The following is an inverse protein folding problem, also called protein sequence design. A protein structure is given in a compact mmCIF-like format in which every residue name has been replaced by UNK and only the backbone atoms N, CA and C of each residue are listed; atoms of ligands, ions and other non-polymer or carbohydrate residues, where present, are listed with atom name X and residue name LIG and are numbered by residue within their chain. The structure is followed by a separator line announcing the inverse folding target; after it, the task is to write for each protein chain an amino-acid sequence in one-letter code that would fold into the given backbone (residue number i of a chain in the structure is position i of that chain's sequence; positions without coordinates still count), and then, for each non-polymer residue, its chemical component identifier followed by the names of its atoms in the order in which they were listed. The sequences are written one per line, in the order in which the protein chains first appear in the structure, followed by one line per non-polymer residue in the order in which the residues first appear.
data_IF_333418543220
#
_entry.id   IF_333418543220
#
_cell.length_a   1.000
_cell.length_b   1.000
_cell.length_c   1.000
_cell.angle_alpha   90.00
_cell.angle_beta   90.00
_cell.angle_gamma   90.00
#
_symmetry.space_group_name_H-M   'P 1'
#
loop_
_entity.id
_entity.type
_entity.pdbx_description
1 polymer ?
#
# COMPACT_ATOMS: atom_id res chain seq x y z
N UNK A 1 9.30 10.54 29.36
CA UNK A 1 10.21 9.36 29.40
C UNK A 1 10.41 8.59 28.58
N UNK A 2 9.27 8.42 27.67
CA UNK A 2 9.21 6.97 26.78
C UNK A 2 9.95 7.82 25.77
N UNK A 3 10.38 8.82 25.42
CA UNK A 3 10.91 10.05 24.35
C UNK A 3 12.33 9.28 24.13
N UNK A 4 12.85 9.25 24.98
CA UNK A 4 14.46 8.81 24.97
C UNK A 4 14.90 7.06 24.45
N UNK A 5 14.31 6.24 25.36
CA UNK A 5 14.58 4.43 24.47
C UNK A 5 14.67 4.30 23.18
N UNK A 6 13.63 4.80 22.10
CA UNK A 6 13.37 4.57 21.24
C UNK A 6 15.12 5.24 20.26
N UNK A 7 15.11 6.27 21.07
CA UNK A 7 15.76 7.45 20.30
C UNK A 7 17.32 6.64 19.72
N UNK A 8 17.96 5.65 20.13
CA UNK A 8 19.17 5.39 20.06
C UNK A 8 19.14 4.39 19.06
N UNK A 9 17.58 3.62 18.82
CA UNK A 9 17.53 2.65 17.93
C UNK A 9 17.26 3.48 16.65
N UNK A 10 16.43 4.12 15.94
CA UNK A 10 16.25 4.92 15.25
C UNK A 10 17.69 5.96 14.42
N UNK A 11 17.99 6.25 15.60
CA UNK A 11 19.83 6.74 15.21
C UNK A 11 20.56 5.72 14.38
N UNK A 12 20.92 4.75 14.82
CA UNK A 12 21.43 3.83 13.94
C UNK A 12 20.73 3.21 12.81
N UNK A 13 19.46 3.28 12.81
CA UNK A 13 18.95 3.09 10.71
C UNK A 13 19.35 4.02 10.68
N UNK A 14 19.97 4.95 10.59
CA UNK A 14 20.28 6.28 9.93
C UNK A 14 21.35 5.54 8.92
N UNK A 15 22.41 4.87 9.21
CA UNK A 15 23.81 4.42 8.65
C UNK A 15 23.33 3.36 7.97
N UNK A 16 21.97 2.84 8.22
CA UNK A 16 21.80 1.40 7.33
C UNK A 16 21.84 1.75 5.63
N UNK A 17 22.48 1.23 4.68
CA UNK A 17 22.27 1.27 3.21
C UNK A 17 20.94 1.14 2.84
N UNK A 18 20.42 2.24 2.38
CA UNK A 18 18.92 2.05 2.14
C UNK A 18 18.62 1.16 0.88
N UNK A 19 19.75 1.04 0.12
CA UNK A 19 19.29 0.84 -1.24
C UNK A 19 19.09 -1.39 -0.96
N UNK A 20 19.79 -1.48 0.50
CA UNK A 20 19.49 -3.25 1.13
C UNK A 20 17.50 -3.18 0.96
N UNK A 21 17.09 -2.23 1.32
CA UNK A 21 15.58 -2.09 2.14
C UNK A 21 14.64 -1.83 0.68
N UNK A 22 15.15 -1.27 -0.39
CA UNK A 22 14.53 -1.28 -1.67
C UNK A 22 14.37 -2.60 -1.68
N UNK A 23 16.12 -3.04 -2.46
CA UNK A 23 15.72 -4.67 -2.89
C UNK A 23 14.92 -5.30 -2.54
N UNK A 24 15.18 -5.65 -1.16
CA UNK A 24 14.16 -6.39 -0.22
C UNK A 24 13.18 -6.59 -0.67
N UNK A 25 12.04 -5.28 -0.46
CA UNK A 25 11.03 -4.82 -0.78
C UNK A 25 10.40 -5.03 -2.12
N UNK A 26 11.60 -4.90 -3.08
CA UNK A 26 10.98 -5.12 -4.53
C UNK A 26 11.00 -6.90 -4.67
N UNK A 27 12.11 -7.83 -4.07
CA UNK A 27 11.93 -8.76 -4.39
C UNK A 27 10.69 -9.36 -3.34
N UNK A 28 9.96 -9.00 -2.32
CA UNK A 28 9.04 -9.52 -1.64
C UNK A 28 7.19 -9.07 -2.07
N UNK A 29 7.44 -8.08 -2.93
CA UNK A 29 6.22 -7.31 -3.79
C UNK A 29 6.34 -8.02 -5.10
N UNK A 30 7.73 -8.83 -5.53
CA UNK A 30 7.50 -9.48 -7.00
C UNK A 30 7.04 -11.07 -6.28
N UNK A 31 7.34 -11.84 -5.63
CA UNK A 31 7.26 -13.11 -4.83
C UNK A 31 5.55 -12.91 -4.85
N UNK A 32 5.55 -11.99 -3.65
CA UNK A 32 3.68 -11.44 -3.53
C UNK A 32 2.85 -11.48 -4.75
N UNK A 33 3.21 -10.77 -5.72
CA UNK A 33 2.06 -10.88 -6.98
C UNK A 33 2.38 -12.28 -8.02
N UNK A 34 3.67 -12.43 -7.50
CA UNK A 34 4.03 -14.05 -8.68
C UNK A 34 2.82 -15.03 -7.54
N UNK A 35 3.28 -15.37 -6.47
CA UNK A 35 2.33 -16.18 -5.69
C UNK A 35 0.51 -15.51 -6.04
N UNK A 36 0.14 -14.67 -5.87
CA UNK A 36 -1.02 -14.05 -6.30
C UNK A 36 -1.56 -14.89 -7.67
N UNK A 37 -1.05 -14.45 -9.02
CA UNK A 37 -1.04 -14.86 -9.83
C UNK A 37 -1.23 -16.22 -10.14
N UNK A 38 0.10 -16.97 -9.44
CA UNK A 38 0.32 -18.33 -10.04
C UNK A 38 -1.54 -18.99 -8.91
N UNK A 39 -2.00 -18.32 -8.23
CA UNK A 39 -2.86 -19.23 -7.20
C UNK A 39 -4.30 -18.63 -6.81
N UNK A 40 -4.42 -17.69 -7.69
CA UNK A 40 -5.79 -17.01 -7.60
C UNK A 40 -6.29 -16.58 -9.14
N UNK A 41 -4.98 -16.36 -10.09
CA UNK A 41 -5.52 -15.97 -11.55
C UNK A 41 -5.51 -17.08 -12.48
N UNK A 42 -6.52 -17.56 -11.99
CA UNK A 42 -6.81 -19.04 -13.00
C UNK A 42 -7.60 -19.05 -13.87
N UNK A 43 -7.66 -19.32 -14.70
CA UNK A 43 -8.92 -19.32 -15.61
C UNK A 43 -10.35 -19.59 -15.50
N UNK A 44 -10.73 -20.56 -14.14
CA UNK A 44 -11.65 -20.52 -13.66
C UNK A 44 -12.42 -18.60 -13.07
N UNK A 45 -11.12 -18.23 -12.47
CA UNK A 45 -11.39 -16.75 -11.75
C UNK A 45 -11.83 -16.17 -12.83
N UNK A 46 -11.19 -15.91 -13.35
CA UNK A 46 -11.45 -15.01 -14.57
C UNK A 46 -12.74 -15.50 -15.64
N UNK A 47 -13.19 -16.34 -15.78
CA UNK A 47 -14.20 -17.14 -16.50
C UNK A 47 -15.46 -16.52 -15.55
N UNK A 48 -15.30 -16.99 -13.96
CA UNK A 48 -16.43 -16.50 -12.99
C UNK A 48 -16.32 -14.91 -12.87
N UNK A 49 -15.29 -14.11 -13.35
CA UNK A 49 -15.17 -12.83 -13.04
C UNK A 49 -16.06 -11.66 -14.45
N UNK A 50 -15.71 -12.79 -15.74
CA UNK A 50 -16.16 -12.10 -17.07
C UNK A 50 -17.15 -12.93 -18.14
N UNK A 51 -17.71 -13.99 -17.67
CA UNK A 51 -17.94 -14.89 -18.32
C UNK A 51 -19.67 -14.74 -18.69
N UNK A 52 -19.88 -13.86 -17.52
CA UNK A 52 -21.35 -13.59 -18.08
C UNK A 52 -21.17 -12.52 -19.55
N UNK A 53 -20.42 -11.46 -19.90
CA UNK A 53 -20.17 -10.41 -20.63
C UNK A 53 -19.50 -10.71 -21.87
N UNK A 54 -18.67 -11.78 -21.88
CA UNK A 54 -17.74 -12.39 -22.53
C UNK A 54 -17.80 -14.07 -23.33
N UNK A 55 -17.37 -13.99 -24.32
CA UNK A 55 -17.53 -15.78 -25.20
C UNK A 55 -16.41 -16.09 -24.33
N UNK A 56 -16.49 -17.34 -24.26
CA UNK A 56 -15.76 -18.65 -23.77
C UNK A 56 -14.03 -18.30 -24.33
N UNK A 57 -14.14 -18.01 -25.52
CA UNK A 57 -12.81 -18.04 -26.95
C UNK A 57 -12.66 -16.31 -26.11
N UNK A 58 -13.05 -15.59 -26.42
CA UNK A 58 -12.85 -14.33 -25.72
C UNK A 58 -11.63 -14.25 -24.18
N UNK A 59 -12.69 -15.00 -23.13
CA UNK A 59 -11.68 -15.42 -21.84
C UNK A 59 -10.32 -15.48 -21.93
N UNK A 60 -10.51 -16.91 -22.94
CA UNK A 60 -9.19 -17.68 -23.17
C UNK A 60 -8.00 -16.73 -23.84
N UNK A 61 -8.47 -15.78 -24.50
CA UNK A 61 -7.91 -14.40 -24.99
C UNK A 61 -7.39 -13.66 -24.18
N UNK A 62 -8.29 -13.31 -23.11
CA UNK A 62 -7.62 -12.64 -22.17
C UNK A 62 -7.37 -12.87 -21.24
N UNK A 63 -7.16 -14.32 -20.84
CA UNK A 63 -6.09 -15.08 -20.26
C UNK A 63 -5.05 -15.38 -20.33
N UNK A 64 -4.46 -15.99 -21.31
CA UNK A 64 -3.12 -15.62 -21.88
C UNK A 64 -2.91 -13.75 -22.23
N UNK A 65 -3.42 -13.17 -22.62
CA UNK A 65 -2.77 -11.89 -22.57
C UNK A 65 -2.61 -11.71 -21.12
N UNK A 66 -3.20 -11.69 -20.04
CA UNK A 66 -2.74 -11.52 -18.71
C UNK A 66 -1.55 -12.34 -18.21
N UNK A 67 -1.45 -13.79 -18.54
CA UNK A 67 0.14 -14.54 -18.90
C UNK A 67 1.24 -13.79 -19.17
N UNK A 68 0.71 -13.21 -20.71
CA UNK A 68 2.18 -12.49 -21.53
C UNK A 68 2.19 -10.95 -20.28
N UNK A 69 1.45 -10.41 -19.76
CA UNK A 69 1.71 -8.97 -19.49
C UNK A 69 2.29 -9.04 -18.02
N UNK A 70 2.02 -10.51 -17.09
CA UNK A 70 2.34 -10.68 -16.03
C UNK A 70 4.20 -10.59 -16.04
N UNK A 71 4.85 -11.07 -15.80
CA UNK A 71 6.30 -10.80 -16.45
C UNK A 71 7.13 -9.70 -16.48
N UNK A 72 6.43 -8.83 -18.06
CA UNK A 72 6.78 -7.68 -17.60
C UNK A 72 5.94 -6.77 -16.73
N UNK A 73 5.08 -6.98 -15.27
CA UNK A 73 4.28 -6.51 -14.70
C UNK A 73 5.63 -6.78 -13.49
N UNK A 74 6.20 -7.89 -12.69
CA UNK A 74 7.38 -7.84 -12.02
C UNK A 74 8.02 -7.41 -12.24
N UNK A 75 8.44 -7.24 -13.30
CA UNK A 75 9.90 -6.56 -13.65
C UNK A 75 9.83 -5.13 -13.49
N UNK A 76 8.76 -4.61 -13.97
CA UNK A 76 8.35 -3.11 -13.24
C UNK A 76 7.84 -2.92 -12.08
N UNK A 77 7.91 -3.44 -10.92
CA UNK A 77 7.58 -3.60 -9.42
C UNK A 77 8.49 -2.72 -9.18
N UNK A 78 9.87 -2.63 -9.15
CA UNK A 78 10.82 -2.25 -8.64
C UNK A 78 10.80 -0.92 -8.54
N UNK A 79 10.23 -0.13 -10.17
CA UNK A 79 10.28 1.24 -10.32
C UNK A 79 8.62 1.63 -9.89
N UNK A 80 7.77 0.92 -9.96
CA UNK A 80 6.32 1.40 -9.17
C UNK A 80 6.96 1.72 -7.69
N UNK A 81 7.59 1.07 -6.99
CA UNK A 81 7.69 0.68 -5.77
C UNK A 81 8.67 2.12 -5.46
N UNK A 82 9.65 2.56 -6.46
CA UNK A 82 10.22 3.66 -6.48
C UNK A 82 9.32 5.00 -6.44
N UNK A 83 8.83 4.81 -7.31
CA UNK A 83 7.93 6.09 -7.88
C UNK A 83 7.04 6.32 -6.41
N UNK A 84 6.08 5.29 -6.04
CA UNK A 84 4.74 5.49 -5.21
C UNK A 84 5.69 6.15 -3.98
N UNK A 85 7.35 5.45 -3.28
CA UNK A 85 7.65 6.18 -2.24
C UNK A 85 7.93 7.49 -2.26
N UNK A 86 8.45 7.91 -4.21
CA UNK A 86 9.09 9.14 -4.27
C UNK A 86 8.23 9.96 -4.16
N UNK A 87 6.76 9.64 -4.44
CA UNK A 87 5.73 10.63 -4.62
C UNK A 87 5.48 10.65 -3.08
N UNK A 88 4.67 10.26 -2.29
CA UNK A 88 4.82 10.30 -1.04
C UNK A 88 5.95 10.76 -0.36
N UNK A 89 7.06 10.23 -0.25
CA UNK A 89 7.92 11.41 0.33
C UNK A 89 7.58 13.07 -0.28
N UNK A 90 7.54 13.06 -1.65
CA UNK A 90 7.66 14.58 -1.91
C UNK A 90 6.24 15.53 -1.33
N UNK A 91 4.94 14.44 -1.13
CA UNK A 91 3.48 14.91 -0.57
C UNK A 91 4.10 15.55 0.99
N UNK A 92 4.77 14.31 1.52
CA UNK A 92 5.14 14.84 3.21
C UNK A 92 5.75 15.95 3.01
N UNK A 93 7.22 15.99 2.63
CA UNK A 93 7.66 17.20 2.31
C UNK A 93 6.95 18.20 1.73
N UNK A 94 6.39 18.46 1.14
CA UNK A 94 5.40 19.59 0.90
C UNK A 94 4.46 19.72 1.78
N UNK A 95 4.01 19.29 2.60
CA UNK A 95 3.09 19.13 3.46
C UNK A 95 4.56 20.24 5.45
N UNK A 96 5.01 19.49 5.05
CA UNK A 96 6.31 19.96 6.25
C UNK A 96 7.00 21.17 5.59
N UNK A 97 7.14 21.75 4.08
CA UNK A 97 7.47 22.80 3.79
C UNK A 97 6.24 24.09 4.23
N UNK A 98 4.63 23.94 3.83
CA UNK A 98 3.97 24.51 3.73
C UNK A 98 3.48 24.75 5.63
N UNK A 99 3.67 23.80 6.54
CA UNK A 99 3.94 24.21 7.99
C UNK A 99 5.53 24.65 8.38
N UNK A 100 6.04 24.97 7.50
CA UNK A 100 7.74 25.94 8.22
C UNK A 100 8.57 24.70 9.11
N UNK A 101 8.29 23.35 8.75
CA UNK A 101 8.90 22.25 9.21
C UNK A 101 9.94 22.00 8.42
N UNK A 102 11.31 22.56 8.34
CA UNK A 102 12.54 22.09 7.69
C UNK A 102 13.31 20.87 7.61
N UNK A 103 12.49 19.83 7.30
CA UNK A 103 12.81 18.84 6.90
C UNK A 103 13.68 18.22 5.77
N UNK A 104 15.11 17.93 5.48
CA UNK A 104 15.13 17.89 4.19
C UNK A 104 14.44 16.34 3.38
N UNK A 105 14.51 16.67 1.84
CA UNK A 105 13.26 15.31 1.48
C UNK A 105 14.44 13.91 1.34
N UNK A 106 15.80 14.39 1.55
CA UNK A 106 16.27 12.77 1.68
C UNK A 106 15.97 12.23 3.25
N UNK A 107 15.94 13.04 4.08
CA UNK A 107 15.34 12.77 5.48
C UNK A 107 14.27 11.99 5.65
N UNK A 108 13.31 12.87 4.90
CA UNK A 108 11.76 11.94 4.52
C UNK A 108 11.69 10.91 4.12
N UNK A 109 12.50 10.86 2.67
CA UNK A 109 12.68 9.93 1.99
C UNK A 109 13.09 8.26 2.72
N UNK A 110 14.21 8.54 3.22
CA UNK A 110 14.79 7.29 3.84
C UNK A 110 14.05 7.15 5.20
N UNK A 111 13.30 7.82 5.89
CA UNK A 111 12.48 7.55 6.55
C UNK A 111 11.14 6.67 6.38
N UNK A 112 10.61 6.75 5.14
CA UNK A 112 9.62 5.47 4.48
C UNK A 112 10.12 5.04 3.78
N UNK A 113 11.29 4.70 3.61
CA UNK A 113 11.58 3.34 2.61
C UNK A 113 11.74 2.31 3.68
N UNK A 114 12.06 2.45 4.65
CA UNK A 114 12.06 0.78 6.10
C UNK A 114 10.40 1.12 6.26
N UNK A 115 9.52 2.00 6.41
CA UNK A 115 8.83 1.80 7.14
C UNK A 115 7.66 1.20 5.71
N UNK A 116 7.95 1.86 4.65
CA UNK A 116 7.58 0.91 2.92
C UNK A 116 7.00 -0.96 3.21
N UNK A 117 8.12 -1.48 4.26
CA UNK A 117 7.64 -3.00 4.73
C UNK A 117 6.06 -3.22 5.58
N UNK A 118 6.35 -1.99 6.17
CA UNK A 118 4.24 -2.31 6.89
C UNK A 118 2.96 -1.98 5.39
N UNK A 119 3.47 -1.59 4.62
CA UNK A 119 2.43 -1.73 3.22
C UNK A 119 2.84 -2.99 2.57
N UNK A 120 3.73 -3.52 2.87
CA UNK A 120 4.32 -4.82 2.19
C UNK A 120 3.48 -5.85 3.09
N UNK A 121 3.77 -5.63 4.36
CA UNK A 121 3.07 -6.67 5.59
C UNK A 121 1.09 -6.79 5.24
N UNK A 122 1.05 -5.20 4.82
CA UNK A 122 -0.97 -5.21 5.01
C UNK A 122 -1.22 -6.15 3.66
N UNK A 123 -0.08 -5.68 2.66
CA UNK A 123 -0.37 -6.56 1.48
C UNK A 123 -0.50 -8.23 1.31
N UNK A 124 0.52 -8.81 1.99
CA UNK A 124 0.85 -10.09 2.33
C UNK A 124 -0.34 -10.37 3.30
N UNK A 125 -0.63 -9.74 4.47
CA UNK A 125 -1.80 -10.08 5.21
C UNK A 125 -3.37 -10.76 4.67
N UNK A 126 -3.62 -10.11 3.36
CA UNK A 126 -4.92 -10.39 2.68
C UNK A 126 -4.85 -11.87 2.05
N UNK A 127 -3.62 -12.42 1.85
CA UNK A 127 -3.51 -13.74 1.64
C UNK A 127 -3.80 -14.65 2.81
N UNK A 128 -3.67 -14.43 3.99
CA UNK A 128 -4.28 -15.11 4.80
C UNK A 128 -5.61 -15.60 5.04
N UNK A 129 -6.35 -14.41 4.53
CA UNK A 129 -7.62 -14.53 4.63
C UNK A 129 -8.16 -15.11 3.13
N UNK A 130 -7.47 -15.21 2.41
CA UNK A 130 -7.47 -16.27 1.09
C UNK A 130 -7.46 -18.12 0.77
N UNK A 131 -6.42 -17.71 2.14
CA UNK A 131 -5.60 -19.72 2.21
C UNK A 131 -6.39 -20.18 3.11
N UNK A 132 -7.97 -19.99 3.57
CA UNK A 132 -8.75 -20.83 4.31
C UNK A 132 -10.23 -20.51 3.82
N UNK A 133 -10.20 -19.77 2.84
CA UNK A 133 -12.02 -20.07 1.86
C UNK A 133 -11.93 -20.42 0.61
N UNK A 134 -12.64 -21.63 0.49
CA UNK A 134 -13.61 -21.71 -1.03
C UNK A 134 -14.29 -20.27 -0.56
N UNK A 135 -13.39 -19.52 -2.29
CA UNK A 135 -14.23 -17.85 -2.36
C UNK A 135 -15.20 -18.00 -3.35
N UNK A 136 -16.50 -18.30 -3.19
CA UNK A 136 -17.49 -18.62 -4.33
C UNK A 136 -17.14 -17.07 -5.21
N UNK A 137 -17.39 -16.99 -6.33
CA UNK A 137 -17.34 -15.69 -7.29
C UNK A 137 -18.04 -14.64 -6.62
N UNK A 138 -19.20 -14.58 -6.13
CA UNK A 138 -20.04 -13.49 -5.75
C UNK A 138 -19.10 -12.90 -4.46
N UNK A 139 -18.07 -13.30 -3.83
CA UNK A 139 -17.69 -12.85 -2.73
C UNK A 139 -16.24 -12.55 -2.91
N UNK A 140 -15.98 -11.76 -4.00
CA UNK A 140 -14.83 -10.46 -4.63
C UNK A 140 -14.51 -9.86 -4.20
N UNK A 141 -15.94 -8.98 -3.65
CA UNK A 141 -15.26 -7.80 -2.86
C UNK A 141 -15.12 -7.64 -1.41
N UNK A 142 -15.33 -9.22 -0.54
CA UNK A 142 -14.92 -9.18 0.68
C UNK A 142 -13.12 -9.93 0.75
N UNK A 143 -12.60 -10.06 -0.82
CA UNK A 143 -11.44 -10.63 -0.58
C UNK A 143 -10.35 -9.55 -0.66
N UNK A 144 -11.12 -8.35 -1.08
CA UNK A 144 -9.65 -7.28 -1.21
C UNK A 144 -9.89 -6.46 0.46
N UNK A 145 -10.61 -6.60 1.46
CA UNK A 145 -10.46 -6.54 2.74
C UNK A 145 -9.42 -6.56 3.23
N UNK A 146 -8.46 -5.38 3.64
CA UNK A 146 -7.61 -5.58 4.33
C UNK A 146 -7.76 -5.78 6.08
N UNK A 147 -7.41 -6.84 6.66
CA UNK A 147 -7.53 -7.30 8.16
C UNK A 147 -7.24 -5.88 8.93
N UNK A 148 -7.87 -5.88 9.92
CA UNK A 148 -8.05 -4.96 10.67
C UNK A 148 -8.02 -3.57 9.97
N UNK A 149 -8.44 -3.70 8.89
CA UNK A 149 -8.99 -1.99 8.50
C UNK A 149 -10.21 -1.51 9.23
N UNK A 150 -10.75 -0.52 9.45
CA UNK A 150 -12.22 0.36 9.40
C UNK A 150 -13.49 -0.07 8.75
N UNK A 151 -13.43 -0.75 7.52
CA UNK A 151 -14.19 -1.81 6.91
C UNK A 151 -14.14 -3.03 7.61
N UNK A 152 -13.79 -3.93 8.28
CA UNK A 152 -13.52 -4.87 9.22
C UNK A 152 -14.55 -4.59 10.23
N UNK A 153 -14.61 -3.56 11.08
CA UNK A 153 -15.46 -2.99 12.07
C UNK A 153 -16.95 -2.87 11.64
N UNK A 154 -17.42 -1.44 10.28
CA UNK A 154 -18.40 -1.28 10.18
C UNK A 154 -18.37 -1.64 8.29
N UNK A 155 -19.10 -2.36 8.80
CA UNK A 155 -19.80 -3.54 7.52
C UNK A 155 -20.99 -2.82 6.54
N UNK A 156 -20.32 -2.43 5.87
CA UNK A 156 -21.05 -1.65 4.85
C UNK A 156 -21.28 -1.62 3.00
N UNK A 157 -21.78 -3.07 3.51
CA UNK A 157 -21.21 -4.16 1.67
C UNK A 157 -22.47 -2.97 0.90
N UNK A 158 -23.29 -2.68 1.24
CA UNK A 158 -24.23 -1.46 0.40
C UNK A 158 -23.27 -0.45 -0.80
N UNK A 159 -22.17 0.05 -0.14
CA UNK A 159 -21.29 1.30 -0.70
C UNK A 159 -19.97 0.40 -0.70
N UNK A 160 -19.81 0.28 -2.23
CA UNK A 160 -18.64 -0.68 -2.31
C UNK A 160 -17.43 0.50 -2.03
N UNK A 161 -17.89 1.74 -3.50
CA UNK A 161 -16.57 2.92 -2.75
C UNK A 161 -16.23 3.43 -1.61
N UNK A 162 -17.23 3.49 -0.36
CA UNK A 162 -16.81 3.96 1.15
C UNK A 162 -16.60 3.02 1.68
N UNK A 163 -16.19 1.35 1.26
CA UNK A 163 -15.60 0.24 1.45
C UNK A 163 -14.85 0.43 1.11
N UNK A 164 -14.10 0.81 -0.21
CA UNK A 164 -12.51 0.96 -0.70
C UNK A 164 -11.99 2.08 0.26
N UNK A 165 -12.42 3.53 0.50
CA UNK A 165 -12.16 4.36 1.92
C UNK A 165 -12.01 3.52 2.82
N UNK A 166 -12.93 3.11 3.47
CA UNK A 166 -12.55 2.78 5.48
C UNK A 166 -11.57 1.67 5.46
N UNK A 167 -11.25 0.53 3.93
CA UNK A 167 -9.88 -0.64 3.79
C UNK A 167 -8.67 0.62 4.05
N UNK A 168 -8.57 1.89 3.53
CA UNK A 168 -7.55 2.84 3.42
C UNK A 168 -6.89 3.16 4.54
N UNK A 169 -8.01 2.91 5.87
CA UNK A 169 -7.69 3.21 6.89
C UNK A 169 -7.44 1.84 7.70
N UNK A 170 -6.53 1.15 8.08
CA UNK A 170 -5.84 0.24 8.77
C UNK A 170 -5.08 0.61 9.42
N UNK A 171 -4.84 -1.04 10.67
CA UNK A 171 -3.61 -0.64 11.51
C UNK A 171 -2.32 -0.61 10.79
N UNK A 172 -1.87 -1.44 9.43
CA UNK A 172 -0.40 -0.88 9.20
C UNK A 172 -0.60 0.32 8.90
N UNK A 173 -1.15 1.17 8.53
CA UNK A 173 -1.47 2.69 7.93
C UNK A 173 -0.64 3.09 9.23
N UNK A 174 -1.47 2.68 10.53
CA UNK A 174 -0.72 3.46 12.10
C UNK A 174 0.41 3.23 11.93
N UNK A 175 0.81 1.71 12.20
CA UNK A 175 2.28 1.46 12.09
C UNK A 175 3.06 2.13 11.38
N UNK A 176 2.69 2.62 9.93
CA UNK A 176 3.40 3.44 9.13
C UNK A 176 4.06 4.34 9.41
N UNK A 177 2.25 5.11 9.86
CA UNK A 177 2.69 6.44 10.63
C UNK A 177 3.68 6.91 12.07
N UNK A 178 3.45 5.98 12.72
CA UNK A 178 4.07 5.79 13.70
C UNK A 178 5.91 5.55 13.67
N UNK A 179 6.36 4.99 12.78
CA UNK A 179 7.21 4.58 12.35
C UNK A 179 7.96 5.79 11.84
N UNK A 180 7.37 6.86 10.67
CA UNK A 180 7.94 7.80 9.97
C UNK A 180 8.03 8.88 11.25
N UNK A 181 6.91 8.87 12.00
CA UNK A 181 7.13 10.27 12.93
C UNK A 181 7.96 9.94 13.97
N UNK A 182 8.19 8.84 14.39
CA UNK A 182 9.93 8.26 15.46
C UNK A 182 10.93 8.61 14.61
N UNK A 183 10.72 7.89 13.78
CA UNK A 183 12.38 8.43 12.93
C UNK A 183 12.77 9.78 12.70
N UNK A 184 11.50 10.26 11.96
CA UNK A 184 11.61 11.73 11.90
C UNK A 184 12.12 12.31 13.19
N UNK A 185 11.50 12.40 14.22
CA UNK A 185 11.43 12.67 15.69
C UNK A 185 12.84 12.45 16.29
N UNK A 186 13.60 11.41 16.12
CA UNK A 186 15.07 11.00 16.10
C UNK A 186 15.99 11.62 15.64
N UNK A 187 15.62 11.75 14.25
CA UNK A 187 17.04 12.65 13.21
C UNK A 187 16.77 13.79 13.52
N UNK A 188 16.01 14.58 13.44
CA UNK A 188 16.13 16.23 13.53
C UNK A 188 15.64 16.82 15.06
N UNK A 189 15.46 16.01 15.83
CA UNK A 189 15.33 16.50 17.58
C UNK A 189 14.03 17.32 17.22
N UNK A 190 13.04 17.31 16.39
CA UNK A 190 11.76 18.21 16.58
C UNK A 190 10.89 17.26 18.34
N UNK A 191 9.33 18.16 18.52
CA UNK A 191 8.84 17.27 19.25
C UNK A 191 7.28 16.79 18.29
N UNK A 192 7.65 15.58 18.41
CA UNK A 192 6.69 14.71 17.73
C UNK A 192 5.04 15.56 17.28
N UNK A 193 4.48 16.74 18.13
CA UNK A 193 3.35 17.24 17.54
C UNK A 193 3.72 18.26 16.69
N UNK A 194 4.48 18.79 16.36
CA UNK A 194 5.43 19.71 15.40
C UNK A 194 5.45 18.81 14.07
N UNK A 195 5.67 17.66 13.98
CA UNK A 195 6.00 16.45 12.80
C UNK A 195 4.36 15.83 12.41
N UNK A 196 3.67 15.58 13.55
CA UNK A 196 2.34 14.46 13.42
C UNK A 196 1.62 15.25 12.68
N UNK A 197 0.59 16.59 12.69
CA UNK A 197 0.56 17.51 12.02
C UNK A 197 0.34 17.56 10.46
N UNK A 198 1.78 18.14 10.08
CA UNK A 198 1.95 17.63 8.55
C UNK A 198 1.90 15.94 7.97
N UNK A 199 2.50 15.30 8.40
CA UNK A 199 2.82 14.21 8.09
C UNK A 199 1.38 13.41 8.54
N UNK A 200 0.59 13.73 9.18
CA UNK A 200 -0.89 13.16 9.24
C UNK A 200 -2.06 13.41 7.90
N UNK A 201 -1.90 14.80 7.90
CA UNK A 201 -2.34 15.72 6.51
C UNK A 201 -2.05 15.10 5.50
N UNK A 202 -0.71 15.30 5.15
CA UNK A 202 0.01 14.43 3.81
C UNK A 202 -0.71 13.16 3.54
N UNK A 203 -0.90 12.31 4.38
CA UNK A 203 -1.40 10.63 4.43
C UNK A 203 -2.74 10.59 4.05
N UNK A 204 -3.73 11.62 4.73
CA UNK A 204 -4.83 11.63 4.47
C UNK A 204 -5.16 12.37 3.77
N UNK A 205 -4.27 13.34 2.71
CA UNK A 205 -4.51 13.55 1.35
C UNK A 205 -4.15 12.94 0.12
N UNK A 206 -3.22 11.96 0.72
CA UNK A 206 -2.61 10.48 -0.36
C UNK A 206 -4.25 9.95 -0.42
N UNK A 207 -4.14 9.24 0.84
CA UNK A 207 -5.94 8.27 1.21
C UNK A 207 -6.71 8.94 -0.16
N UNK A 208 -7.10 10.10 -0.17
CA UNK A 208 -8.58 10.35 -0.52
C UNK A 208 -7.70 10.71 -1.89
N UNK A 209 -6.55 11.08 -2.97
CA UNK A 209 -6.12 11.31 -4.23
C UNK A 209 -6.36 9.94 -4.62
N UNK A 210 -6.05 9.01 -4.09
CA UNK A 210 -6.12 7.65 -4.28
C UNK A 210 -7.16 6.87 -4.91
N UNK A 211 -8.12 7.38 -3.51
CA UNK A 211 -9.86 7.32 -3.62
C UNK A 211 -10.26 7.90 -4.64
N UNK A 212 -10.23 9.15 -4.44
CA UNK A 212 -10.73 9.75 -6.13
C UNK A 212 -10.64 9.38 -7.40
N UNK A 213 -9.20 8.74 -7.77
CA UNK A 213 -8.56 8.39 -8.90
C UNK A 213 -9.26 6.81 -8.77
N UNK A 214 -9.31 6.18 -8.00
CA UNK A 214 -10.39 4.63 -8.21
C UNK A 214 -11.50 5.46 -8.07
N UNK A 215 -12.36 6.32 -7.78
CA UNK A 215 -13.90 6.86 -8.19
C UNK A 215 -13.76 7.01 -9.53
N UNK A 216 -12.89 7.66 -10.16
CA UNK A 216 -12.95 8.11 -11.39
C UNK A 216 -12.47 6.83 -12.58
N UNK A 217 -12.28 5.78 -12.09
CA UNK A 217 -11.68 5.12 -13.16
C UNK A 217 -13.47 4.50 -12.58
N UNK A 218 -13.75 3.88 -11.61
CA UNK A 218 -14.86 3.51 -12.08
C UNK A 218 -16.05 4.15 -12.43
N UNK A 219 -16.32 5.60 -12.83
CA UNK A 219 -17.07 6.44 -13.40
C UNK A 219 -17.34 6.51 -14.93
N UNK A 220 -15.47 6.58 -15.20
CA UNK A 220 -15.45 6.71 -16.79
C UNK A 220 -14.83 5.73 -17.78
N UNK A 221 -14.36 4.72 -16.83
CA UNK A 221 -13.85 3.27 -17.83
C UNK A 221 -14.66 2.18 -17.67
N UNK A 222 -15.60 1.63 -16.37
CA UNK A 222 -16.14 0.40 -16.43
C UNK A 222 -16.99 1.38 -16.52
#
# INVERSE_FOLDING_TARGET
MLTLAYRPFFQRIKSVPWSGFFILWSVLSMATVWFYQDHFTTRQTVEELLGEQFSPVYIDLIFARIQDITYWTLLCIPFFILVRMTLMALLIHLFFMLTQVWISFKGVFHAIVPAFGFLILRDVSKFILMSGMDVPGDKAGEILRVPLALSAVVSVDAYPVLNKLLNAFNCFEGLWLVWVLLTLAAWTGFKIKKIFFPLLTARILGIVLMWGIGVFYEIYML
#
